data_IF_646166092969
#
_entry.id   IF_646166092969
#
_cell.length_a   1.000
_cell.length_b   1.000
_cell.length_c   1.000
_cell.angle_alpha   90.00
_cell.angle_beta   90.00
_cell.angle_gamma   90.00
#
_symmetry.space_group_name_H-M   'P 1'
#
loop_
_entity.id
_entity.type
_entity.pdbx_description
1 polymer ?
#
# COMPACT_ATOMS: atom_id res chain seq x y z
N UNK A 1 8.73 18.02 27.81
CA UNK A 1 8.03 17.58 27.23
C UNK A 1 8.07 17.89 26.10
N UNK A 2 7.82 16.28 25.45
CA UNK A 2 7.94 16.21 23.70
C UNK A 2 6.69 16.85 23.07
N UNK A 3 6.23 17.18 22.02
CA UNK A 3 5.44 17.01 20.50
C UNK A 3 5.63 16.00 19.94
N UNK A 4 4.83 15.08 19.16
CA UNK A 4 4.99 14.60 18.09
C UNK A 4 3.87 14.69 17.05
N UNK A 5 3.75 15.33 16.05
CA UNK A 5 3.20 14.98 15.21
C UNK A 5 3.40 14.40 14.13
N UNK A 6 1.94 12.97 13.93
CA UNK A 6 2.03 11.83 13.16
C UNK A 6 1.30 12.12 11.45
N UNK A 7 1.99 11.91 10.53
CA UNK A 7 1.36 12.21 9.24
C UNK A 7 1.16 10.76 8.65
N UNK A 8 0.23 10.85 7.80
CA UNK A 8 0.34 9.86 6.87
C UNK A 8 -0.21 8.38 7.37
N UNK A 9 0.40 7.59 7.10
CA UNK A 9 0.08 6.16 7.73
C UNK A 9 0.52 5.93 9.27
N UNK A 10 1.57 6.97 9.54
CA UNK A 10 1.50 6.92 11.05
C UNK A 10 0.53 7.27 12.05
N UNK A 11 -0.62 8.36 11.76
CA UNK A 11 -1.50 8.46 11.90
C UNK A 11 -2.71 7.44 12.12
N UNK A 12 -2.61 6.76 10.92
CA UNK A 12 -3.28 5.62 11.08
C UNK A 12 -3.07 4.33 11.89
N UNK A 13 -1.71 4.43 12.08
CA UNK A 13 -0.99 3.52 13.06
C UNK A 13 -1.41 3.83 14.66
N UNK A 14 -1.57 4.86 14.77
CA UNK A 14 -1.65 5.23 16.48
C UNK A 14 -3.10 6.19 16.31
N UNK A 15 -4.49 6.18 15.72
CA UNK A 15 -5.67 6.95 15.53
C UNK A 15 -5.53 8.53 15.80
N UNK A 16 -4.24 8.86 16.27
CA UNK A 16 -4.37 10.01 16.47
C UNK A 16 -2.83 10.64 14.90
N UNK A 17 -3.15 11.99 15.49
CA UNK A 17 -2.21 12.97 14.78
C UNK A 17 -1.44 13.39 15.58
N UNK A 18 -1.54 13.56 16.61
CA UNK A 18 -0.39 14.17 18.02
C UNK A 18 -0.55 13.18 18.72
N UNK A 19 0.58 13.15 19.60
CA UNK A 19 1.33 12.69 21.11
C UNK A 19 1.89 13.58 21.85
N UNK A 20 1.73 13.56 23.03
CA UNK A 20 2.05 14.48 23.82
C UNK A 20 2.95 13.71 25.07
N UNK A 21 4.33 13.51 25.15
CA UNK A 21 4.98 12.35 25.64
C UNK A 21 5.47 13.37 27.09
N UNK A 22 5.05 13.07 27.85
CA UNK A 22 5.32 13.93 29.41
C UNK A 22 6.56 13.15 29.80
N UNK A 23 6.94 11.13 29.71
CA UNK A 23 8.14 10.89 30.05
C UNK A 23 9.35 11.60 29.33
N UNK A 24 10.48 11.25 30.02
CA UNK A 24 11.80 11.59 28.95
C UNK A 24 12.49 10.87 28.98
N UNK A 25 12.31 11.25 27.40
CA UNK A 25 13.28 10.35 26.35
C UNK A 25 14.19 11.16 25.56
N UNK A 26 15.31 10.02 25.81
CA UNK A 26 16.76 11.17 24.78
C UNK A 26 17.12 11.22 23.84
N UNK A 27 16.87 10.26 22.66
CA UNK A 27 17.09 10.02 21.67
C UNK A 27 15.85 9.53 20.87
N UNK A 28 15.85 9.84 19.43
CA UNK A 28 14.87 8.93 18.41
C UNK A 28 14.84 7.25 18.70
N UNK A 29 15.83 6.76 19.06
CA UNK A 29 15.74 5.71 18.80
C UNK A 29 14.79 5.24 20.23
N UNK A 30 15.59 5.61 21.41
CA UNK A 30 14.48 5.36 22.69
C UNK A 30 13.13 5.72 22.07
N UNK A 31 12.84 7.29 21.08
CA UNK A 31 11.36 7.29 21.09
C UNK A 31 10.84 6.25 20.38
N UNK A 32 11.34 5.99 18.82
CA UNK A 32 10.91 5.11 18.22
C UNK A 32 10.46 3.42 19.05
N UNK A 33 11.10 3.38 19.61
CA UNK A 33 11.17 1.53 21.02
C UNK A 33 9.83 2.20 21.69
N UNK A 34 9.91 3.51 22.73
CA UNK A 34 8.55 3.46 23.14
C UNK A 34 7.05 3.63 22.33
N UNK A 35 7.05 4.17 21.49
CA UNK A 35 6.04 4.48 20.10
C UNK A 35 5.72 2.90 19.78
N UNK A 36 6.35 2.11 19.43
CA UNK A 36 6.55 0.95 19.05
C UNK A 36 5.47 0.03 20.55
N UNK A 37 6.21 0.66 21.66
CA UNK A 37 4.83 -0.19 22.65
C UNK A 37 3.82 0.15 23.24
N UNK A 38 3.68 1.47 23.32
CA UNK A 38 2.03 2.41 23.17
C UNK A 38 1.22 2.35 22.29
N UNK A 39 1.50 1.51 20.43
CA UNK A 39 0.61 1.43 19.34
C UNK A 39 -0.42 0.81 20.11
N UNK A 40 -1.74 1.25 19.82
CA UNK A 40 -2.77 0.40 19.96
C UNK A 40 -2.61 -1.23 19.29
N UNK A 41 -3.08 -2.17 19.51
CA UNK A 41 -3.13 -3.54 19.18
C UNK A 41 -4.29 -3.84 17.51
N UNK A 42 -4.92 -3.13 17.82
CA UNK A 42 -6.35 -2.92 16.60
C UNK A 42 -5.77 -2.28 15.85
N UNK A 43 -4.51 -1.81 15.07
CA UNK A 43 -4.50 -0.54 14.14
C UNK A 43 -3.65 -1.15 12.96
N UNK A 44 -3.48 -0.03 12.10
CA UNK A 44 -2.49 -0.99 11.22
C UNK A 44 -1.08 -0.76 12.04
N UNK A 45 -0.05 -1.82 10.98
CA UNK A 45 1.61 -1.71 11.39
C UNK A 45 1.98 -0.82 11.04
N UNK A 46 2.96 -0.22 12.41
CA UNK A 46 4.23 0.93 12.42
C UNK A 46 5.49 0.83 11.59
N UNK A 47 5.32 0.82 10.51
CA UNK A 47 6.75 0.49 10.06
C UNK A 47 7.65 1.13 10.30
N UNK A 48 8.68 0.90 11.48
CA UNK A 48 9.95 1.52 11.64
C UNK A 48 10.85 1.76 10.62
N UNK A 49 10.97 1.04 10.02
CA UNK A 49 12.14 1.02 8.76
C UNK A 49 11.94 1.92 7.55
N UNK A 50 10.79 2.42 7.38
CA UNK A 50 10.42 3.41 6.29
C UNK A 50 9.57 4.58 7.18
N UNK A 51 10.65 5.43 7.52
CA UNK A 51 10.34 6.79 8.29
C UNK A 51 11.31 7.84 7.93
N UNK A 52 10.77 8.86 7.44
CA UNK A 52 11.00 10.20 7.93
C UNK A 52 10.87 10.73 8.74
N UNK A 53 12.16 11.20 9.62
CA UNK A 53 11.49 11.76 11.21
C UNK A 53 12.27 12.88 11.32
N UNK A 54 12.14 14.15 11.60
CA UNK A 54 12.14 15.62 11.57
C UNK A 54 12.17 16.22 13.07
N UNK A 55 13.27 16.25 13.07
CA UNK A 55 13.45 17.53 15.27
C UNK A 55 13.08 19.19 14.47
N UNK A 56 12.17 19.86 15.25
CA UNK A 56 11.73 20.92 14.99
C UNK A 56 11.95 21.59 13.55
N UNK A 57 11.42 20.67 12.99
CA UNK A 57 11.47 20.62 11.17
C UNK A 57 12.76 20.15 10.53
N UNK A 58 13.89 20.22 11.33
CA UNK A 58 15.34 19.35 10.73
C UNK A 58 15.35 18.07 10.70
N UNK A 59 15.14 17.14 9.06
CA UNK A 59 15.18 16.28 9.32
C UNK A 59 16.70 15.17 10.14
N UNK A 60 16.23 14.34 10.82
CA UNK A 60 17.23 13.36 11.81
C UNK A 60 18.50 12.72 10.74
N UNK A 61 18.46 12.75 9.39
CA UNK A 61 19.27 12.07 8.71
C UNK A 61 20.60 13.59 8.73
N UNK A 62 20.18 14.48 8.58
CA UNK A 62 20.90 15.65 8.50
C UNK A 62 21.57 16.11 9.76
N UNK A 63 21.33 15.35 10.99
CA UNK A 63 21.56 15.63 12.30
C UNK A 63 22.33 14.15 12.90
N UNK A 64 21.98 13.39 13.81
CA UNK A 64 22.92 12.34 14.16
C UNK A 64 22.05 11.42 13.73
N UNK A 65 21.21 10.93 12.54
CA UNK A 65 20.33 10.15 12.78
C UNK A 65 18.97 9.55 13.80
N UNK A 66 19.08 7.81 14.50
CA UNK A 66 18.64 8.05 15.15
C UNK A 66 19.15 8.03 16.69
N UNK A 67 20.51 8.65 16.53
CA UNK A 67 21.15 9.08 17.87
C UNK A 67 21.21 10.38 18.35
N UNK A 68 20.47 10.97 16.98
CA UNK A 68 19.85 12.76 17.59
C UNK A 68 19.13 12.77 18.68
N UNK A 69 20.10 13.46 19.67
CA UNK A 69 19.29 13.67 21.08
C UNK A 69 18.36 14.70 21.14
N UNK A 70 16.99 14.71 21.94
CA UNK A 70 16.22 15.12 22.12
C UNK A 70 16.08 15.95 23.54
N UNK A 71 15.55 17.11 23.04
CA UNK A 71 15.25 17.53 24.31
C UNK A 71 13.55 18.34 24.87
N UNK A 72 13.61 19.01 26.01
CA UNK A 72 12.44 19.43 26.55
C UNK A 72 11.49 20.60 25.41
N UNK A 73 10.44 20.62 25.03
CA UNK A 73 9.78 21.09 24.17
C UNK A 73 10.15 21.05 22.23
N UNK A 74 11.03 20.10 22.23
CA UNK A 74 10.84 19.48 20.77
C UNK A 74 9.71 19.51 20.25
N UNK A 75 9.18 19.47 19.10
CA UNK A 75 8.29 19.12 18.09
C UNK A 75 9.46 18.30 17.31
N UNK A 76 8.59 16.67 16.76
CA UNK A 76 8.56 15.89 15.88
C UNK A 76 7.94 15.60 14.97
N UNK A 77 8.56 15.40 14.09
CA UNK A 77 7.70 14.79 12.80
C UNK A 77 7.80 13.80 12.42
N UNK A 78 7.02 12.90 12.25
CA UNK A 78 6.56 11.51 11.62
C UNK A 78 6.45 11.38 10.46
N UNK A 79 6.65 10.94 9.45
CA UNK A 79 6.14 10.87 7.90
C UNK A 79 6.76 9.33 7.70
N UNK A 80 6.09 8.53 7.25
CA UNK A 80 6.15 7.44 6.68
C UNK A 80 6.95 7.46 5.03
N UNK A 81 7.94 7.22 4.81
CA UNK A 81 8.49 7.66 3.03
C UNK A 81 7.49 7.03 2.38
N UNK A 82 6.64 5.15 2.59
CA UNK A 82 5.35 5.18 2.05
C UNK A 82 4.65 5.83 2.58
N UNK A 83 4.50 6.47 2.46
CA UNK A 83 3.02 7.62 2.77
C UNK A 83 2.15 7.16 1.93
N UNK A 84 1.02 6.48 3.11
CA UNK A 84 -0.18 5.49 2.81
C UNK A 84 -1.47 6.63 2.16
N UNK A 85 -1.06 8.16 1.26
CA UNK A 85 -1.63 8.44 0.14
C UNK A 85 -2.12 8.01 -1.11
N UNK A 86 -2.04 6.31 -0.94
CA UNK A 86 -2.94 5.59 -2.90
C UNK A 86 -4.04 5.32 -1.81
N UNK A 87 -5.22 5.94 -2.19
CA UNK A 87 -6.71 4.94 -2.02
C UNK A 87 -6.89 3.45 -2.29
N UNK A 88 -7.42 3.00 -1.46
CA UNK A 88 -7.61 1.77 -1.52
C UNK A 88 -8.39 1.32 -3.01
N UNK A 89 -8.32 2.25 -3.71
CA UNK A 89 -8.46 2.38 -5.22
C UNK A 89 -8.12 3.13 -6.05
N UNK A 90 -7.79 2.52 -7.00
CA UNK A 90 -6.79 3.02 -7.92
C UNK A 90 -7.89 3.59 -9.28
N UNK A 91 -8.13 4.37 -9.98
CA UNK A 91 -8.61 4.78 -11.06
C UNK A 91 -7.87 5.13 -12.22
N UNK A 92 -7.35 4.22 -13.36
CA UNK A 92 -6.69 5.22 -14.72
C UNK A 92 -7.38 4.60 -15.85
N UNK A 93 -7.11 4.87 -16.93
CA UNK A 93 -7.87 4.80 -18.07
C UNK A 93 -6.62 4.57 -19.09
N UNK A 94 -7.11 3.07 -19.69
CA UNK A 94 -6.11 2.30 -20.80
C UNK A 94 -6.92 2.51 -22.14
N UNK A 95 -6.32 3.34 -23.21
CA UNK A 95 -7.26 2.93 -24.64
C UNK A 95 -8.38 3.55 -24.57
N UNK A 96 -9.39 2.59 -24.48
CA UNK A 96 -11.06 3.08 -24.87
C UNK A 96 -12.00 2.29 -23.53
N UNK A 97 -10.89 1.74 -21.97
CA UNK A 97 -11.51 1.24 -21.04
C UNK A 97 -11.28 1.97 -19.72
N UNK A 98 -11.70 2.13 -18.90
CA UNK A 98 -11.75 2.93 -17.70
C UNK A 98 -11.56 1.42 -16.66
N UNK A 99 -10.10 1.38 -15.74
CA UNK A 99 -9.96 0.75 -14.80
C UNK A 99 -9.83 0.83 -13.66
N UNK A 100 -10.17 0.00 -12.82
CA UNK A 100 -9.99 0.27 -11.58
C UNK A 100 -9.79 -0.97 -10.94
N UNK A 101 -8.81 -0.69 -9.84
CA UNK A 101 -8.21 -2.49 -9.12
C UNK A 101 -8.34 -1.31 -7.62
N UNK A 102 -8.81 -2.15 -6.72
CA UNK A 102 -9.12 -1.78 -5.52
C UNK A 102 -8.97 -3.47 -4.34
N UNK A 103 -8.25 -3.11 -3.28
CA UNK A 103 -8.08 -4.47 -2.13
C UNK A 103 -9.08 -4.60 -1.91
N UNK A 104 -9.20 -6.14 -1.71
CA UNK A 104 -10.52 -6.96 -1.05
C UNK A 104 -9.54 -7.70 -0.20
N UNK A 105 -9.91 -7.49 1.00
CA UNK A 105 -10.08 -7.49 2.40
C UNK A 105 -11.21 -9.19 2.51
N UNK A 106 -10.46 -10.31 2.61
CA UNK A 106 -10.40 -11.38 2.78
C UNK A 106 -11.17 -12.05 4.06
N UNK A 107 -12.50 -11.29 4.26
CA UNK A 107 -13.03 -11.60 5.71
C UNK A 107 -13.78 -13.02 6.02
N UNK A 108 -13.15 -13.86 5.17
CA UNK A 108 -14.17 -15.10 5.37
C UNK A 108 -15.50 -15.14 4.41
N UNK A 109 -16.11 -14.43 4.38
CA UNK A 109 -17.85 -13.80 3.45
C UNK A 109 -17.68 -14.66 2.02
N UNK A 110 -16.20 -14.32 1.59
CA UNK A 110 -16.12 -15.34 -0.23
C UNK A 110 -16.56 -16.66 -0.06
N UNK A 111 -17.48 -16.86 -0.71
CA UNK A 111 -17.50 -18.45 -0.74
C UNK A 111 -16.90 -18.56 -2.56
N UNK A 112 -16.46 -20.12 -2.99
CA UNK A 112 -15.59 -20.24 -4.11
C UNK A 112 -16.02 -19.83 -5.25
N UNK A 113 -17.23 -19.76 -5.55
CA UNK A 113 -18.23 -19.48 -6.82
C UNK A 113 -18.38 -17.79 -6.61
N UNK A 114 -18.32 -16.83 -5.50
CA UNK A 114 -18.20 -15.18 -5.36
C UNK A 114 -17.99 -14.58 -6.74
N UNK A 115 -16.95 -15.16 -7.16
CA UNK A 115 -16.42 -13.99 -8.40
C UNK A 115 -16.97 -14.57 -9.87
N UNK A 116 -17.27 -16.02 -9.87
CA UNK A 116 -18.22 -16.69 -11.33
C UNK A 116 -19.90 -15.35 -10.62
N UNK A 117 -19.95 -16.05 -9.82
CA UNK A 117 -21.53 -14.39 -9.71
C UNK A 117 -21.27 -13.51 -10.04
N UNK A 118 -20.48 -12.84 -9.54
CA UNK A 118 -20.25 -11.44 -9.81
C UNK A 118 -19.87 -10.77 -11.41
N UNK A 119 -19.38 -11.68 -12.07
CA UNK A 119 -19.25 -12.13 -13.25
C UNK A 119 -20.43 -12.44 -14.37
N UNK A 120 -20.91 -13.48 -13.67
CA UNK A 120 -22.66 -13.35 -14.25
C UNK A 120 -23.58 -12.41 -14.19
N UNK A 121 -23.03 -11.65 -12.96
CA UNK A 121 -24.38 -10.50 -12.69
C UNK A 121 -24.07 -9.43 -13.38
N UNK A 122 -22.42 -8.91 -14.12
CA UNK A 122 -22.16 -7.84 -14.44
C UNK A 122 -21.35 -8.25 -15.59
N UNK A 123 -22.15 -8.88 -16.69
CA UNK A 123 -21.10 -9.20 -18.05
C UNK A 123 -20.62 -8.49 -18.84
N UNK A 124 -21.19 -7.03 -18.62
CA UNK A 124 -20.54 -6.16 -19.78
C UNK A 124 -19.37 -5.85 -19.10
N UNK A 125 -18.83 -5.94 -17.34
CA UNK A 125 -17.77 -5.51 -16.98
C UNK A 125 -16.31 -6.97 -17.21
N UNK A 126 -15.31 -7.19 -16.99
CA UNK A 126 -14.32 -7.40 -17.28
C UNK A 126 -14.07 -7.55 -15.45
N UNK A 127 -13.99 -8.90 -14.79
CA UNK A 127 -13.83 -8.57 -13.34
C UNK A 127 -12.79 -9.88 -13.08
N UNK A 128 -11.74 -9.39 -12.45
CA UNK A 128 -10.33 -10.25 -12.27
C UNK A 128 -10.46 -10.07 -11.10
N UNK A 129 -9.74 -10.70 -9.88
CA UNK A 129 -8.59 -11.16 -8.61
C UNK A 129 -7.44 -11.34 -9.24
N UNK A 130 -6.24 -10.68 -8.72
CA UNK A 130 -5.24 -11.45 -8.79
C UNK A 130 -4.71 -11.22 -7.16
N UNK A 131 -3.28 -12.04 -6.83
CA UNK A 131 -2.62 -11.90 -5.64
C UNK A 131 -2.09 -10.75 -5.75
N UNK A 132 -2.19 -9.89 -4.20
CA UNK A 132 -1.18 -8.66 -4.34
C UNK A 132 0.30 -9.20 -3.98
N UNK A 133 0.82 -10.08 -3.99
CA UNK A 133 1.92 -10.42 -4.36
C UNK A 133 2.90 -10.13 -5.30
N UNK A 134 1.81 -10.49 -6.61
CA UNK A 134 2.31 -10.60 -8.03
C UNK A 134 1.99 -9.02 -8.24
N UNK A 135 1.83 -7.88 -7.68
CA UNK A 135 1.69 -6.82 -7.68
C UNK A 135 2.83 -6.10 -7.49
N UNK A 136 3.76 -5.84 -8.34
CA UNK A 136 5.04 -4.61 -7.75
C UNK A 136 4.88 -3.28 -7.35
N UNK A 137 3.89 -2.76 -8.51
CA UNK A 137 3.28 -1.29 -8.09
C UNK A 137 2.03 -0.93 -9.47
N UNK A 138 1.80 0.21 -8.79
CA UNK A 138 0.50 0.79 -10.23
C UNK A 138 1.16 0.95 -11.65
N UNK A 139 2.70 1.31 -12.03
CA UNK A 139 2.74 1.14 -12.88
C UNK A 139 3.02 -0.32 -13.62
N UNK A 140 3.56 -1.13 -12.72
CA UNK A 140 3.44 -2.43 -13.41
C UNK A 140 2.46 -3.15 -13.35
N UNK A 141 1.13 -2.48 -12.84
CA UNK A 141 -0.09 -3.08 -12.95
C UNK A 141 -0.98 -2.52 -14.10
N UNK A 142 -0.56 -1.18 -14.61
CA UNK A 142 -1.17 -0.63 -15.65
C UNK A 142 -0.19 -0.93 -17.01
N UNK A 143 0.79 -1.38 -16.68
CA UNK A 143 1.92 -1.83 -18.00
C UNK A 143 1.24 -3.40 -18.55
N UNK A 144 0.83 -4.56 -16.95
CA UNK A 144 0.21 -5.49 -18.04
C UNK A 144 -1.29 -5.17 -18.09
N UNK A 145 -2.12 -4.76 -17.77
CA UNK A 145 -3.56 -4.23 -18.27
C UNK A 145 -3.40 -3.59 -19.63
N UNK A 146 -2.52 -2.81 -19.89
CA UNK A 146 -2.39 -2.18 -21.09
C UNK A 146 -2.17 -3.66 -22.04
N UNK A 147 -1.18 -4.78 -21.79
CA UNK A 147 -0.34 -6.27 -22.85
C UNK A 147 -1.83 -6.13 -22.65
N UNK A 148 -2.72 -6.17 -22.00
CA UNK A 148 -4.00 -7.47 -22.41
C UNK A 148 -5.16 -6.71 -22.97
N UNK A 149 -5.02 -5.45 -22.67
CA UNK A 149 -6.29 -4.80 -23.68
C UNK A 149 -5.63 -4.94 -25.06
N UNK A 150 -4.46 -4.75 -25.21
CA UNK A 150 -3.80 -4.40 -26.61
C UNK A 150 -3.86 -5.93 -27.29
N UNK A 151 -3.40 -7.21 -26.63
CA UNK A 151 -3.57 -8.42 -26.68
C UNK A 151 -5.38 -8.91 -27.46
N UNK A 152 -5.87 -8.12 -26.50
CA UNK A 152 -7.33 -8.12 -26.88
C UNK A 152 -7.67 -7.95 -28.39
N UNK A 153 -7.55 -6.69 -28.30
CA UNK A 153 -7.73 -5.40 -29.20
C UNK A 153 -6.77 -6.78 -30.62
N UNK A 154 -5.98 -6.81 -30.77
CA UNK A 154 -5.39 -7.49 -31.68
C UNK A 154 -5.43 -9.05 -31.97
N UNK A 155 -6.50 -9.67 -31.30
CA UNK A 155 -6.75 -11.12 -31.30
C UNK A 155 -5.59 -12.05 -30.63
N UNK A 156 -4.62 -11.31 -30.41
CA UNK A 156 -2.99 -12.76 -29.51
C UNK A 156 -2.72 -12.21 -28.20
N UNK A 157 -4.54 -12.65 -27.80
CA UNK A 157 -4.24 -13.11 -26.26
C UNK A 157 -3.30 -14.74 -26.39
N UNK A 158 -3.06 -14.60 -24.77
CA UNK A 158 -2.68 -15.54 -24.23
C UNK A 158 -3.32 -17.07 -24.25
N UNK A 159 -4.55 -16.77 -23.77
CA UNK A 159 -5.68 -17.63 -23.52
C UNK A 159 -7.29 -17.19 -24.24
N UNK A 160 -8.46 -17.66 -23.92
CA UNK A 160 -9.27 -17.34 -24.75
C UNK A 160 -10.46 -16.45 -24.16
N UNK A 161 -9.76 -15.99 -22.66
CA UNK A 161 -10.69 -15.04 -21.95
C UNK A 161 -9.62 -14.06 -21.51
N UNK A 162 -9.87 -12.96 -21.71
CA UNK A 162 -9.18 -11.46 -20.97
C UNK A 162 -8.93 -11.73 -19.64
N UNK A 163 -9.57 -12.17 -18.99
CA UNK A 163 -9.29 -12.71 -17.12
C UNK A 163 -8.23 -13.57 -16.78
N UNK A 164 -8.11 -14.59 -17.77
CA UNK A 164 -7.48 -15.76 -17.51
C UNK A 164 -5.63 -15.03 -17.90
N UNK A 165 -5.48 -14.22 -19.19
CA UNK A 165 -4.97 -13.54 -19.90
C UNK A 165 -3.82 -12.42 -19.02
N UNK A 166 -4.98 -11.82 -18.20
CA UNK A 166 -4.34 -10.73 -17.14
C UNK A 166 -3.88 -11.73 -16.08
N UNK A 167 -4.32 -12.82 -15.47
CA UNK A 167 -3.99 -13.60 -14.51
C UNK A 167 -2.34 -13.87 -15.03
N UNK A 168 -2.31 -14.52 -16.30
CA UNK A 168 -0.98 -15.14 -17.06
C UNK A 168 0.13 -14.09 -16.74
N UNK A 169 -0.04 -13.27 -17.11
CA UNK A 169 1.07 -11.68 -17.62
C UNK A 169 0.97 -11.48 -16.00
N UNK A 170 0.71 -11.31 -15.13
CA UNK A 170 0.60 -11.02 -13.47
C UNK A 170 1.13 -12.04 -12.99
N UNK A 171 1.13 -13.46 -13.57
CA UNK A 171 2.29 -14.31 -12.53
C UNK A 171 3.68 -14.40 -13.89
N UNK A 172 3.55 -14.19 -14.71
CA UNK A 172 5.02 -14.02 -15.59
C UNK A 172 4.85 -15.44 -16.38
N UNK A 173 3.99 -16.39 -16.25
CA UNK A 173 4.27 -17.41 -16.97
C UNK A 173 3.45 -17.67 -18.38
N UNK A 174 4.65 -18.28 -19.06
CA UNK A 174 4.01 -18.27 -20.83
C UNK A 174 3.77 -19.98 -20.64
N UNK A 175 3.83 -20.73 -19.30
CA UNK A 175 4.07 -22.00 -19.46
C UNK A 175 2.66 -23.21 -20.35
N UNK A 176 1.32 -22.34 -20.10
CA UNK A 176 0.66 -22.62 -20.66
C UNK A 176 0.11 -22.63 -22.20
N UNK A 177 1.22 -21.41 -22.90
CA UNK A 177 1.22 -21.73 -24.71
C UNK A 177 2.04 -22.09 -24.87
N UNK A 178 3.22 -22.93 -24.34
CA UNK A 178 3.60 -23.42 -24.96
C UNK A 178 3.73 -25.46 -24.56
N UNK A 179 2.28 -25.75 -24.11
CA UNK A 179 1.92 -27.12 -23.75
C UNK A 179 0.77 -27.24 -24.60
#
# INVERSE_FOLDING_TARGET
MITIKLIGGAKKSFSTDKIVLGEKVNTINELVSHLIKIKPKDTLEFDTKNLIIAVNGVDTSALDGYNTKLNDDDEISIVPIIHGGSTARIQFSVMHSDIEIFDVVNDKKFHKEFLDELRNKYKQLIIQTINSQFLLNMHHAKKILTLSLHAKKNNTLLSKKIETDILLRFAVTTQISHA
#
